data_IF_209759837661
#
_entry.id   IF_209759837661
#
_cell.length_a   1.000
_cell.length_b   1.000
_cell.length_c   1.000
_cell.angle_alpha   90.00
_cell.angle_beta   90.00
_cell.angle_gamma   90.00
#
_symmetry.space_group_name_H-M   'P 1'
#
loop_
_entity.id
_entity.type
_entity.pdbx_description
1 polymer ?
#
# COMPACT_ATOMS: atom_id res chain seq x y z
N UNK A 1 -37.38 -34.78 9.50
CA UNK A 1 -38.29 -33.90 9.99
C UNK A 1 -37.15 -33.43 11.29
N UNK A 2 -36.19 -32.87 10.59
CA UNK A 2 -34.97 -32.56 11.80
C UNK A 2 -34.95 -31.03 12.61
N UNK A 3 -35.18 -31.26 13.58
CA UNK A 3 -35.20 -30.02 14.76
C UNK A 3 -34.64 -28.98 14.20
N UNK A 4 -35.22 -27.33 14.49
CA UNK A 4 -34.87 -26.40 14.42
C UNK A 4 -33.85 -25.71 15.55
N UNK A 5 -33.63 -26.72 16.55
CA UNK A 5 -33.25 -26.25 17.93
C UNK A 5 -31.88 -26.40 17.99
N UNK A 6 -30.95 -27.40 17.35
CA UNK A 6 -29.63 -27.54 17.02
C UNK A 6 -28.85 -26.21 16.25
N UNK A 7 -29.53 -25.08 15.62
CA UNK A 7 -28.76 -24.27 14.65
C UNK A 7 -28.95 -22.88 15.62
N UNK A 8 -29.29 -23.04 17.16
CA UNK A 8 -28.78 -21.91 18.16
C UNK A 8 -28.19 -21.88 19.12
N UNK A 9 -27.36 -23.14 18.91
CA UNK A 9 -26.42 -23.74 19.83
C UNK A 9 -25.06 -23.48 19.72
N UNK A 10 -24.50 -23.19 18.46
CA UNK A 10 -23.22 -23.36 18.10
C UNK A 10 -22.75 -21.24 17.99
N UNK A 11 -23.91 -20.36 18.62
CA UNK A 11 -23.47 -18.95 18.12
C UNK A 11 -22.65 -18.30 19.31
N UNK A 12 -22.32 -18.97 20.42
CA UNK A 12 -21.77 -18.60 21.44
C UNK A 12 -20.21 -18.96 21.91
N UNK A 13 -19.71 -19.58 20.69
CA UNK A 13 -18.17 -18.64 20.94
C UNK A 13 -17.75 -17.25 21.23
N UNK A 14 -17.75 -16.84 21.82
CA UNK A 14 -17.15 -15.21 21.28
C UNK A 14 -15.57 -15.79 20.92
N UNK A 15 -15.94 -15.68 19.26
CA UNK A 15 -14.80 -15.30 18.58
C UNK A 15 -14.59 -13.59 18.59
N UNK A 16 -13.45 -13.35 18.91
CA UNK A 16 -12.93 -12.39 19.05
C UNK A 16 -12.84 -11.80 17.49
N UNK A 17 -13.58 -11.11 17.25
CA UNK A 17 -13.74 -9.94 15.84
C UNK A 17 -12.19 -9.56 15.78
N UNK A 18 -11.65 -9.98 14.75
CA UNK A 18 -10.72 -9.94 14.19
C UNK A 18 -10.57 -8.92 13.56
N UNK A 19 -9.42 -7.84 14.15
CA UNK A 19 -9.19 -6.44 13.65
C UNK A 19 -9.08 -6.30 12.30
N UNK A 20 -9.59 -4.50 11.95
CA UNK A 20 -9.64 -4.62 10.51
C UNK A 20 -8.50 -3.35 9.98
N UNK A 21 -7.83 -4.41 9.34
CA UNK A 21 -6.53 -3.24 8.34
C UNK A 21 -7.23 -2.73 6.88
N UNK A 22 -6.87 -1.60 6.96
CA UNK A 22 -7.35 -0.95 5.37
C UNK A 22 -5.98 -0.75 4.95
N UNK A 23 -5.31 -0.96 3.91
CA UNK A 23 -4.12 -0.32 2.83
C UNK A 23 -4.21 -0.36 1.51
N UNK A 24 -4.12 0.53 0.73
CA UNK A 24 -3.95 0.81 -0.47
C UNK A 24 -2.72 1.76 -1.17
N UNK A 25 -2.86 0.86 -2.65
CA UNK A 25 -1.98 1.43 -3.51
C UNK A 25 -2.66 2.27 -4.85
N UNK A 26 -1.91 3.63 -5.05
CA UNK A 26 -2.13 4.06 -6.28
C UNK A 26 -1.84 3.99 -7.31
N UNK A 27 -2.73 3.34 -8.74
CA UNK A 27 -2.30 2.90 -9.99
C UNK A 27 -1.21 3.83 -10.47
N UNK A 28 -0.43 4.66 -9.70
CA UNK A 28 0.51 6.15 -10.33
C UNK A 28 1.88 5.79 -11.15
N UNK A 29 1.82 4.36 -11.60
CA UNK A 29 3.31 3.99 -12.18
C UNK A 29 3.66 2.61 -11.61
N UNK A 30 4.96 1.85 -12.01
CA UNK A 30 4.86 0.72 -11.99
C UNK A 30 5.64 0.28 -10.37
N UNK A 31 5.17 -0.46 -10.02
CA UNK A 31 5.47 -0.75 -8.49
C UNK A 31 7.27 -1.32 -8.61
N UNK A 32 7.85 -1.03 -7.68
CA UNK A 32 9.14 -1.23 -7.53
C UNK A 32 9.28 -2.28 -5.83
N UNK A 33 10.38 -3.41 -6.40
CA UNK A 33 10.49 -3.96 -5.26
C UNK A 33 10.57 -3.80 -3.62
N UNK A 34 10.54 -2.32 -3.66
CA UNK A 34 11.06 -1.67 -2.43
C UNK A 34 9.12 -1.25 -1.90
N UNK A 35 8.56 -1.32 -3.22
CA UNK A 35 6.66 -1.32 -2.46
C UNK A 35 6.57 -2.85 -2.34
N UNK A 36 7.09 -3.74 -2.99
CA UNK A 36 6.91 -5.02 -2.80
C UNK A 36 7.37 -5.63 -1.55
N UNK A 37 8.42 -5.54 -1.30
CA UNK A 37 9.40 -5.53 0.17
C UNK A 37 8.64 -5.31 1.57
N UNK A 38 8.80 -3.66 1.47
CA UNK A 38 8.21 -2.77 2.27
C UNK A 38 6.41 -2.73 2.42
N UNK A 39 5.86 -3.32 1.74
CA UNK A 39 4.19 -3.19 1.68
C UNK A 39 3.56 -4.22 1.24
N UNK A 40 3.77 -5.14 0.45
CA UNK A 40 2.86 -6.29 -0.27
C UNK A 40 2.85 -7.60 0.61
N UNK A 41 4.70 -7.96 0.81
CA UNK A 41 4.80 -8.81 1.23
C UNK A 41 4.45 -8.71 2.68
N UNK A 42 4.27 -8.07 3.70
CA UNK A 42 3.70 -7.84 5.09
C UNK A 42 2.19 -7.92 4.78
N UNK A 43 1.21 -7.60 4.03
CA UNK A 43 0.13 -7.96 3.98
C UNK A 43 -0.09 -9.47 3.94
N UNK A 44 0.80 -10.16 3.19
CA UNK A 44 0.54 -11.63 3.32
C UNK A 44 0.17 -12.27 4.50
N UNK A 45 1.12 -11.59 6.00
CA UNK A 45 1.21 -12.42 7.02
C UNK A 45 -0.11 -11.76 7.75
N UNK A 46 -0.62 -10.88 7.25
CA UNK A 46 -1.57 -9.61 7.88
C UNK A 46 -3.13 -11.21 7.76
N UNK A 47 -3.37 -11.56 6.32
CA UNK A 47 -4.55 -12.00 5.54
C UNK A 47 -5.32 -12.99 6.28
N UNK A 48 -4.31 -13.75 6.98
CA UNK A 48 -4.76 -15.16 8.16
C UNK A 48 -5.08 -14.53 9.37
N UNK A 49 -4.43 -13.09 9.94
CA UNK A 49 -4.90 -12.49 11.43
C UNK A 49 -5.99 -11.85 11.35
N UNK A 50 -6.10 -10.88 10.05
CA UNK A 50 -7.17 -9.66 10.67
C UNK A 50 -7.98 -9.92 9.42
N UNK A 51 -9.18 -8.83 9.24
CA UNK A 51 -10.04 -8.54 8.12
C UNK A 51 -9.13 -7.24 7.93
N UNK A 52 -8.89 -7.99 6.26
CA UNK A 52 -8.06 -7.24 5.37
C UNK A 52 -8.91 -6.32 4.43
N UNK A 53 -8.46 -5.30 4.05
CA UNK A 53 -9.52 -4.51 2.88
C UNK A 53 -7.91 -3.98 2.04
N UNK A 54 -7.64 -4.18 0.97
CA UNK A 54 -6.67 -3.67 0.15
C UNK A 54 -7.27 -2.86 -1.20
N UNK A 55 -7.12 -2.00 -1.11
CA UNK A 55 -7.84 -0.82 -2.37
C UNK A 55 -6.83 -0.35 -3.86
N UNK A 56 -6.82 -0.17 -4.66
CA UNK A 56 -6.56 -0.05 -5.64
C UNK A 56 -6.90 1.82 -5.82
N UNK A 57 -6.18 2.34 -4.95
CA UNK A 57 -6.74 4.14 -4.65
C UNK A 57 -6.64 4.92 -6.30
N UNK A 58 -7.12 4.96 -6.99
CA UNK A 58 -7.60 5.45 -8.28
C UNK A 58 -7.74 6.62 -8.05
N UNK A 59 -8.47 7.16 -7.06
CA UNK A 59 -9.32 8.61 -6.46
C UNK A 59 -7.66 9.43 -6.41
N UNK A 60 -7.32 8.57 -5.46
CA UNK A 60 -6.02 9.74 -5.32
C UNK A 60 -4.87 9.64 -6.60
N UNK A 61 -5.26 9.21 -7.38
CA UNK A 61 -3.98 9.14 -8.64
C UNK A 61 -4.18 10.17 -9.19
N UNK A 62 -5.49 10.70 -9.56
CA UNK A 62 -5.94 11.91 -10.55
C UNK A 62 -5.66 13.41 -9.83
N UNK A 63 -5.31 13.21 -8.38
CA UNK A 63 -4.62 14.23 -7.55
C UNK A 63 -3.49 14.81 -8.80
N UNK A 64 -2.86 14.16 -9.23
CA UNK A 64 -1.52 14.47 -10.66
C UNK A 64 -2.86 14.13 -12.06
N UNK A 65 -2.61 15.19 -13.05
CA UNK A 65 -2.93 14.31 -14.50
C UNK A 65 -2.78 12.81 -14.52
N UNK A 66 -3.59 12.00 -15.15
CA UNK A 66 -3.42 11.16 -15.66
C UNK A 66 -3.95 10.32 -16.96
N UNK A 67 -3.22 9.93 -18.35
CA UNK A 67 -3.60 9.46 -19.07
C UNK A 67 -4.33 8.77 -19.02
N UNK A 68 -5.90 8.81 -19.38
CA UNK A 68 -7.14 7.98 -18.93
C UNK A 68 -7.09 6.31 -19.18
N UNK A 69 -6.23 6.19 -20.70
CA UNK A 69 -5.92 4.57 -20.81
C UNK A 69 -4.92 4.00 -20.07
N UNK A 70 -3.73 4.85 -19.68
CA UNK A 70 -2.86 4.41 -18.99
C UNK A 70 -3.57 4.19 -17.31
N UNK A 71 -4.32 4.80 -16.88
CA UNK A 71 -4.85 4.56 -15.33
C UNK A 71 -5.68 3.50 -15.63
N UNK A 72 -6.36 3.15 -16.69
CA UNK A 72 -7.25 2.33 -16.80
C UNK A 72 -6.55 1.04 -16.61
N UNK A 73 -5.36 1.39 -17.20
CA UNK A 73 -4.77 -0.30 -17.52
C UNK A 73 -4.20 -0.54 -16.33
N UNK A 74 -3.30 0.29 -15.61
CA UNK A 74 -2.50 0.45 -14.20
C UNK A 74 -3.32 -0.08 -12.93
N UNK A 75 -4.79 0.53 -13.00
CA UNK A 75 -5.71 -0.57 -12.38
C UNK A 75 -5.75 -1.50 -12.19
N UNK A 76 -5.93 -2.14 -13.68
CA UNK A 76 -5.94 -3.56 -13.75
C UNK A 76 -4.51 -4.01 -13.13
N UNK A 77 -3.46 -3.77 -13.64
CA UNK A 77 -2.01 -4.42 -12.98
C UNK A 77 -1.58 -4.14 -11.50
N UNK A 78 -2.14 -3.03 -11.20
CA UNK A 78 -2.59 -3.43 -9.39
C UNK A 78 -3.04 -4.31 -9.06
N UNK A 79 -3.80 -4.69 -9.40
CA UNK A 79 -5.03 -5.33 -8.64
C UNK A 79 -4.11 -7.12 -8.89
N UNK A 80 -3.56 -7.19 -10.51
CA UNK A 80 -3.33 -8.17 -10.67
C UNK A 80 -1.74 -8.61 -9.75
N UNK A 81 -0.78 -7.42 -10.03
CA UNK A 81 0.25 -7.46 -8.48
C UNK A 81 -0.01 -7.58 -7.20
N UNK A 82 -1.43 -7.47 -7.08
CA UNK A 82 -1.79 -7.94 -5.63
C UNK A 82 -1.68 -9.60 -5.45
N UNK A 83 -2.66 -10.49 -6.47
CA UNK A 83 -2.82 -11.33 -6.13
C UNK A 83 -1.82 -12.19 -6.55
N UNK A 84 -1.11 -11.76 -7.49
CA UNK A 84 0.00 -12.71 -7.83
C UNK A 84 1.28 -12.67 -7.36
N UNK A 85 0.96 -11.29 -6.02
CA UNK A 85 2.10 -11.51 -4.56
C UNK A 85 1.20 -12.21 -3.92
N UNK A 86 0.22 -12.88 -4.20
CA UNK A 86 -0.01 -13.94 -3.08
C UNK A 86 -1.22 -13.63 -2.23
N UNK A 87 -1.85 -12.21 -2.38
CA UNK A 87 -2.69 -12.03 -1.70
C UNK A 87 -4.38 -12.92 -2.01
N UNK A 88 -5.27 -13.68 -1.19
CA UNK A 88 -6.37 -14.48 -1.82
C UNK A 88 -7.59 -12.97 -1.94
N UNK A 89 -8.17 -13.25 -2.65
CA UNK A 89 -9.46 -12.74 -3.17
C UNK A 89 -10.50 -13.48 -1.94
N UNK A 90 -10.90 -14.48 -1.72
CA UNK A 90 -11.31 -15.22 -0.82
C UNK A 90 -11.15 -14.70 0.90
N UNK A 91 -9.90 -14.82 0.99
CA UNK A 91 -9.60 -14.27 2.27
C UNK A 91 -9.64 -12.48 2.70
N UNK A 92 -9.62 -11.85 1.89
CA UNK A 92 -9.15 -10.42 1.70
C UNK A 92 -10.30 -9.67 0.78
N UNK A 93 -10.71 -8.61 0.93
CA UNK A 93 -11.52 -7.60 -0.05
C UNK A 93 -10.66 -6.76 -0.63
N UNK A 94 -10.40 -6.96 -1.83
CA UNK A 94 -9.72 -6.71 -3.20
C UNK A 94 -10.44 -5.73 -3.74
N UNK A 95 -10.40 -4.17 -3.89
CA UNK A 95 -11.34 -3.45 -4.62
C UNK A 95 -10.67 -2.27 -5.05
N UNK A 96 -11.41 -1.38 -6.20
CA UNK A 96 -11.12 -0.12 -6.56
C UNK A 96 -11.90 0.87 -6.18
N UNK A 97 -11.39 2.18 -5.51
CA UNK A 97 -11.91 3.04 -4.82
C UNK A 97 -13.18 3.57 -5.40
N UNK A 98 -12.72 3.98 -7.01
CA UNK A 98 -13.83 4.79 -7.56
C UNK A 98 -14.90 3.88 -8.00
N UNK A 99 -15.25 2.04 -7.22
CA UNK A 99 -16.02 1.60 -7.11
C UNK A 99 -17.23 1.98 -6.57
N UNK A 100 -16.38 2.97 -5.39
CA UNK A 100 -17.02 2.53 -3.60
C UNK A 100 -17.93 4.34 -3.71
N UNK A 101 -18.70 4.71 -3.78
CA UNK A 101 -19.00 5.95 -3.81
C UNK A 101 -18.46 6.67 -2.77
N UNK A 102 -18.91 6.02 -1.53
CA UNK A 102 -18.79 6.28 -0.06
C UNK A 102 -17.51 7.07 -0.02
N UNK A 103 -16.39 6.71 -0.03
CA UNK A 103 -15.23 7.32 -0.02
C UNK A 103 -15.11 8.97 -0.56
N UNK A 104 -15.60 9.17 -1.70
CA UNK A 104 -15.88 10.21 -1.76
C UNK A 104 -16.88 11.28 -1.14
N UNK A 105 -18.16 10.93 -1.21
CA UNK A 105 -19.23 11.38 -0.04
C UNK A 105 -18.90 11.72 1.18
N UNK A 106 -18.01 10.88 2.12
CA UNK A 106 -17.65 10.83 3.39
C UNK A 106 -16.46 11.76 3.03
N UNK A 107 -15.36 11.97 2.31
CA UNK A 107 -14.29 12.75 2.27
C UNK A 107 -14.94 14.47 1.95
N UNK A 108 -16.18 14.47 1.61
CA UNK A 108 -16.76 15.48 1.48
C UNK A 108 -17.35 16.20 2.62
N UNK A 109 -17.82 15.27 3.64
CA UNK A 109 -18.06 15.74 4.97
C UNK A 109 -16.84 15.49 5.54
N UNK A 110 -16.03 15.13 5.66
CA UNK A 110 -14.81 15.34 6.41
C UNK A 110 -13.74 16.17 6.33
N UNK A 111 -13.68 16.72 5.21
CA UNK A 111 -13.08 18.55 4.45
C UNK A 111 -14.31 19.21 5.31
N UNK A 112 -15.18 19.06 5.67
CA UNK A 112 -15.78 20.39 6.67
C UNK A 112 -15.38 20.22 8.43
N UNK A 113 -15.02 18.97 8.53
CA UNK A 113 -14.35 19.03 9.64
C UNK A 113 -12.15 18.76 9.90
N UNK A 114 -11.62 19.30 8.80
CA UNK A 114 -10.56 19.32 8.68
C UNK A 114 -9.84 20.97 8.51
N UNK A 115 -9.60 21.12 9.20
CA UNK A 115 -8.85 22.42 9.63
C UNK A 115 -7.35 22.97 8.15
N UNK A 116 -7.83 24.02 7.60
CA UNK A 116 -7.16 24.73 6.50
C UNK A 116 -5.75 24.89 6.88
N UNK A 117 -5.51 24.87 8.17
CA UNK A 117 -3.47 25.43 8.93
C UNK A 117 -3.28 23.89 9.07
N UNK A 118 -3.99 22.82 9.18
CA UNK A 118 -3.64 21.19 9.64
C UNK A 118 -3.57 20.94 8.14
N UNK A 119 -4.16 21.39 6.70
CA UNK A 119 -3.81 20.58 5.33
C UNK A 119 -2.39 21.41 5.25
N UNK A 120 -2.60 22.69 5.44
CA UNK A 120 -1.23 23.69 5.12
C UNK A 120 0.41 23.36 5.52
N UNK A 121 0.14 22.52 6.60
CA UNK A 121 1.62 22.25 7.38
C UNK A 121 1.64 20.49 7.11
N UNK A 122 0.79 19.72 6.06
CA UNK A 122 1.26 18.37 5.39
C UNK A 122 2.99 18.35 4.67
N UNK A 123 3.57 17.82 5.19
CA UNK A 123 4.98 17.83 4.34
C UNK A 123 4.70 17.25 3.28
N UNK A 124 4.34 16.24 2.92
CA UNK A 124 3.88 15.66 1.55
C UNK A 124 3.06 16.96 0.67
N UNK A 125 2.13 17.58 1.05
CA UNK A 125 1.73 18.73 0.15
C UNK A 125 2.63 19.49 -0.12
N UNK A 126 3.50 20.46 0.83
CA UNK A 126 4.95 20.63 0.53
C UNK A 126 5.62 20.61 -0.34
N UNK A 127 6.21 19.17 -0.60
CA UNK A 127 7.01 18.68 -1.54
C UNK A 127 6.10 18.62 -3.09
N UNK A 128 5.10 18.03 -3.12
CA UNK A 128 4.72 17.66 -4.18
C UNK A 128 4.02 18.89 -4.59
N UNK A 129 3.60 19.81 -4.11
CA UNK A 129 3.35 21.43 -4.95
C UNK A 129 4.54 22.03 -5.44
N UNK A 130 5.87 21.67 -4.77
CA UNK A 130 7.07 22.00 -5.40
C UNK A 130 7.47 21.36 -6.81
N UNK A 131 7.27 20.13 -6.73
CA UNK A 131 7.49 19.32 -8.11
C UNK A 131 6.66 19.57 -8.47
N UNK A 132 5.24 19.35 -8.49
CA UNK A 132 4.28 19.65 -9.36
C UNK A 132 3.60 21.46 -9.74
N UNK A 133 4.36 22.26 -9.62
CA UNK A 133 4.35 23.64 -9.29
C UNK A 133 3.06 24.49 -10.36
N UNK A 134 3.12 23.75 -11.57
CA UNK A 134 2.01 24.30 -12.69
C UNK A 134 0.62 23.76 -12.52
N UNK A 135 0.47 23.10 -11.70
CA UNK A 135 -0.85 22.26 -11.36
C UNK A 135 -1.14 21.94 -9.91
N UNK A 136 -1.15 23.01 -9.13
CA UNK A 136 -1.53 23.04 -7.83
C UNK A 136 -2.86 23.05 -7.86
N UNK A 137 -4.00 22.12 -7.44
CA UNK A 137 -5.07 21.87 -7.26
C UNK A 137 -5.56 21.58 -6.11
N UNK A 138 -7.22 22.04 -6.32
CA UNK A 138 -7.91 21.32 -4.46
C UNK A 138 -7.50 20.33 -3.75
N UNK A 139 -7.59 18.93 -4.92
CA UNK A 139 -7.40 17.81 -5.04
C UNK A 139 -6.41 17.49 -4.08
N UNK A 140 -5.35 18.11 -4.54
CA UNK A 140 -3.82 17.98 -4.12
C UNK A 140 -3.57 18.38 -3.25
N UNK A 141 -4.62 19.52 -1.88
CA UNK A 141 -4.24 19.88 -0.81
C UNK A 141 -5.34 19.09 0.05
N UNK A 142 -6.84 18.60 -0.49
CA UNK A 142 -7.58 17.81 0.41
C UNK A 142 -7.34 16.45 0.11
N UNK A 143 -6.63 16.33 -0.48
CA UNK A 143 -6.24 14.56 -0.83
C UNK A 143 -6.34 13.56 0.86
N UNK A 144 -5.67 14.29 1.93
CA UNK A 144 -5.50 13.93 3.66
C UNK A 144 -7.04 13.62 3.58
N UNK A 145 -8.14 14.43 3.76
CA UNK A 145 -9.45 14.04 3.92
C UNK A 145 -10.33 12.67 3.32
N UNK A 146 -9.83 12.69 2.15
CA UNK A 146 -10.00 11.47 1.06
C UNK A 146 -9.10 9.97 1.69
N UNK A 147 -8.40 10.10 2.22
CA UNK A 147 -7.48 9.19 2.80
C UNK A 147 -8.11 8.93 3.94
N UNK A 148 -8.65 9.95 5.07
CA UNK A 148 -9.03 9.86 5.78
C UNK A 148 -10.61 9.06 6.20
N UNK A 149 -11.05 9.33 5.20
CA UNK A 149 -12.31 8.58 4.79
C UNK A 149 -12.11 7.20 3.85
N UNK A 150 -11.39 7.06 3.49
CA UNK A 150 -10.72 5.27 3.19
C UNK A 150 -10.65 4.84 4.05
N UNK A 151 -10.21 5.49 5.47
CA UNK A 151 -10.28 4.20 6.86
C UNK A 151 -10.99 4.49 7.85
N UNK A 152 -11.05 5.74 7.61
CA UNK A 152 -12.76 5.70 8.65
C UNK A 152 -14.31 4.83 8.00
N UNK A 153 -14.51 4.68 7.07
CA UNK A 153 -15.49 4.01 6.66
C UNK A 153 -15.91 2.66 7.17
N UNK A 154 -14.65 2.14 7.11
CA UNK A 154 -14.56 0.55 7.75
C UNK A 154 -14.42 0.29 8.92
N UNK A 155 -14.31 1.34 9.45
CA UNK A 155 -14.19 1.59 11.26
C UNK A 155 -12.68 0.74 11.51
N UNK A 156 -11.66 1.20 10.98
CA UNK A 156 -10.24 0.26 10.71
C UNK A 156 -10.03 0.70 11.94
N UNK A 157 -9.41 -0.32 12.51
CA UNK A 157 -8.01 -0.31 13.67
C UNK A 157 -6.71 0.20 13.43
N UNK A 158 -6.65 -0.76 12.29
CA UNK A 158 -4.80 -0.89 11.96
C UNK A 158 -4.59 -0.62 10.49
N UNK A 159 -3.76 0.66 10.37
CA UNK A 159 -3.36 0.86 9.17
C UNK A 159 -2.11 0.58 8.96
N UNK A 160 -1.10 -0.56 8.06
CA UNK A 160 -0.05 -0.29 7.90
C UNK A 160 0.90 1.18 7.19
N UNK A 161 1.67 1.78 7.55
CA UNK A 161 2.27 2.72 6.61
C UNK A 161 3.47 2.85 7.13
N UNK A 162 4.43 3.57 5.96
CA UNK A 162 5.57 4.00 6.28
C UNK A 162 5.68 5.21 7.31
N UNK A 163 7.11 5.90 7.58
CA UNK A 163 6.95 6.81 8.51
C UNK A 163 6.51 7.77 7.98
N UNK A 164 6.98 7.95 6.97
CA UNK A 164 6.33 9.36 5.93
C UNK A 164 5.08 9.44 5.59
N UNK A 165 4.25 8.14 6.23
CA UNK A 165 2.53 8.49 6.45
C UNK A 165 2.06 8.43 7.61
N UNK A 166 2.92 8.60 8.08
CA UNK A 166 2.34 8.98 9.73
C UNK A 166 1.91 9.83 10.31
N UNK A 167 1.80 10.89 9.78
CA UNK A 167 1.44 12.56 9.55
C UNK A 167 -0.07 12.65 8.82
N UNK A 168 -0.01 11.55 7.93
CA UNK A 168 -1.88 11.21 7.58
C UNK A 168 -2.65 11.06 8.72
N UNK A 169 -2.09 10.15 9.23
CA UNK A 169 -3.02 9.33 10.33
C UNK A 169 -3.23 9.43 11.27
N UNK A 170 -1.88 10.60 11.62
CA UNK A 170 -2.95 11.71 12.95
C UNK A 170 -3.41 12.66 12.32
N UNK A 171 -3.49 13.30 11.40
CA UNK A 171 -4.70 13.76 10.72
C UNK A 171 -5.77 12.71 11.10
N UNK A 172 -5.90 12.05 10.15
CA UNK A 172 -7.30 11.08 10.24
C UNK A 172 -7.58 10.81 11.65
N UNK A 173 -7.24 10.67 12.84
CA UNK A 173 -7.32 10.79 14.34
C UNK A 173 -7.77 12.09 14.60
N UNK A 174 -7.12 13.04 14.12
CA UNK A 174 -7.97 14.30 14.29
C UNK A 174 -9.11 14.23 14.12
N UNK A 175 -8.87 14.28 12.74
CA UNK A 175 -10.16 14.50 12.11
C UNK A 175 -11.52 13.23 12.95
N UNK A 176 -11.08 12.13 13.24
CA UNK A 176 -12.46 11.33 14.16
C UNK A 176 -12.39 11.80 15.00
N UNK A 177 -11.89 11.89 16.25
CA UNK A 177 -12.04 12.26 17.41
C UNK A 177 -12.63 14.05 17.17
N UNK A 178 -12.22 15.04 16.79
CA UNK A 178 -13.23 16.58 16.48
C UNK A 178 -14.37 15.84 15.91
N UNK A 179 -14.92 14.81 14.96
CA UNK A 179 -16.56 14.62 14.45
C UNK A 179 -16.85 13.52 15.55
N UNK A 180 -16.39 13.03 16.40
CA UNK A 180 -16.93 12.11 17.68
C UNK A 180 -17.00 13.38 18.65
N UNK A 181 -16.45 14.09 18.99
CA UNK A 181 -16.81 15.43 19.85
C UNK A 181 -17.57 16.10 19.53
N UNK A 182 -18.15 16.03 18.56
CA UNK A 182 -19.38 17.06 17.96
C UNK A 182 -20.65 15.50 17.92
N UNK A 183 -20.62 14.72 17.34
CA UNK A 183 -21.61 13.91 17.41
C UNK A 183 -21.84 13.13 18.17
N UNK A 184 -20.54 12.46 18.54
CA UNK A 184 -20.68 11.25 19.82
C UNK A 184 -20.34 10.04 19.23
N UNK A 185 -19.78 9.26 19.72
CA UNK A 185 -19.04 8.44 19.15
C UNK A 185 -19.29 7.49 17.73
N UNK A 186 -18.39 7.91 16.92
CA UNK A 186 -19.57 7.48 14.90
C UNK A 186 -18.09 7.12 15.03
N UNK A 187 -16.34 7.55 14.59
CA UNK A 187 -15.48 6.42 14.03
C UNK A 187 -14.74 6.20 15.02
N UNK A 188 -14.35 5.06 14.71
CA UNK A 188 -12.85 4.08 15.48
C UNK A 188 -12.07 5.11 15.49
N UNK A 189 -10.99 5.64 16.49
CA UNK A 189 -9.99 5.86 16.25
C UNK A 189 -8.94 5.16 15.38
N UNK A 190 -8.02 5.41 14.58
CA UNK A 190 -7.25 4.38 13.92
C UNK A 190 -5.61 4.51 14.44
N UNK A 191 -5.16 3.05 14.71
CA UNK A 191 -4.01 3.18 14.90
C UNK A 191 -2.45 2.84 13.46
N UNK A 192 -1.90 4.21 13.53
CA UNK A 192 -0.80 3.61 12.62
C UNK A 192 0.22 2.59 13.07
N UNK A 193 0.90 1.39 11.98
CA UNK A 193 1.91 0.87 12.56
C UNK A 193 3.15 0.84 11.61
N UNK A 194 4.42 1.13 11.94
CA UNK A 194 4.97 0.68 10.88
C UNK A 194 5.29 -1.08 10.98
N UNK A 195 5.16 -2.10 9.74
CA UNK A 195 5.59 -2.97 9.90
C UNK A 195 6.95 -3.05 9.94
N UNK A 196 7.46 -4.27 11.39
CA UNK A 196 8.41 -4.86 11.32
C UNK A 196 9.83 -4.98 10.44
N UNK A 197 8.93 -5.76 9.95
CA UNK A 197 9.80 -6.92 8.14
C UNK A 197 9.76 -5.87 7.02
N UNK A 198 9.42 -4.82 6.88
CA UNK A 198 9.11 -3.15 6.18
C UNK A 198 10.93 -2.71 6.27
N UNK A 199 11.67 -3.58 4.76
CA UNK A 199 12.75 -3.30 4.66
C UNK A 199 12.91 -1.98 3.91
N UNK A 200 13.29 -0.98 4.15
CA UNK A 200 13.46 0.23 3.43
C UNK A 200 14.48 0.23 2.56
N UNK A 201 13.96 -0.04 1.51
CA UNK A 201 15.07 -0.14 -0.29
C UNK A 201 15.46 1.23 -0.43
N UNK A 202 16.50 1.59 -0.70
CA UNK A 202 17.10 2.94 -1.30
C UNK A 202 17.44 2.97 -2.70
N UNK A 203 17.69 3.66 -3.01
CA UNK A 203 17.97 3.45 -4.74
C UNK A 203 19.21 3.25 -5.19
N UNK A 204 19.23 2.44 -6.00
CA UNK A 204 20.58 1.74 -6.46
C UNK A 204 21.21 2.66 -7.09
N UNK A 205 20.81 4.48 -7.39
CA UNK A 205 21.81 5.04 -7.81
C UNK A 205 22.45 6.49 -6.72
N UNK A 206 21.43 6.38 -5.91
CA UNK A 206 21.69 7.35 -4.89
C UNK A 206 21.34 6.33 -4.04
N UNK A 207 22.00 6.10 -3.04
CA UNK A 207 21.92 4.74 -2.10
C UNK A 207 20.81 5.85 -0.51
N UNK A 208 21.49 6.91 -0.47
CA UNK A 208 21.50 7.71 0.92
C UNK A 208 19.48 8.27 0.58
N UNK A 209 18.84 8.24 -0.80
CA UNK A 209 17.45 8.16 -1.33
C UNK A 209 16.90 7.23 -1.04
N UNK A 210 15.56 7.38 -0.50
CA UNK A 210 14.70 6.12 -0.91
C UNK A 210 14.48 5.60 -2.58
N UNK A 211 14.23 4.57 -2.95
CA UNK A 211 13.83 4.23 -3.88
C UNK A 211 12.19 4.48 -4.71
N UNK A 212 12.13 5.30 -5.41
CA UNK A 212 11.02 6.07 -5.69
C UNK A 212 10.33 5.35 -7.34
N UNK A 213 9.16 5.16 -7.67
CA UNK A 213 8.64 4.63 -8.77
C UNK A 213 8.51 6.09 -9.71
N UNK A 214 8.94 6.76 -9.44
CA UNK A 214 8.85 8.49 -10.03
C UNK A 214 10.42 8.84 -10.21
N UNK A 215 11.17 8.35 -10.03
CA UNK A 215 12.80 8.53 -10.26
C UNK A 215 12.76 8.47 -12.27
N UNK A 216 13.42 9.50 -12.61
CA UNK A 216 13.60 9.70 -13.68
C UNK A 216 15.07 8.95 -14.06
N UNK A 217 15.55 8.60 -13.52
CA UNK A 217 17.09 7.49 -13.86
C UNK A 217 16.48 6.27 -13.85
N UNK A 218 16.20 5.72 -14.42
CA UNK A 218 15.72 3.83 -14.82
C UNK A 218 16.89 3.03 -14.01
N UNK A 219 17.74 3.71 -13.69
CA UNK A 219 18.67 2.11 -13.54
C UNK A 219 18.58 2.63 -11.33
N UNK A 220 17.97 3.72 -11.10
CA UNK A 220 17.88 3.65 -9.72
C UNK A 220 16.74 2.84 -9.10
N UNK A 221 15.58 2.51 -9.90
CA UNK A 221 14.90 1.48 -9.37
C UNK A 221 14.46 0.21 -10.50
N UNK A 222 14.46 -0.98 -9.20
CA UNK A 222 14.06 -2.00 -9.75
C UNK A 222 12.33 -2.21 -9.76
N UNK A 223 11.93 -2.34 -10.66
CA UNK A 223 10.27 -2.29 -11.04
C UNK A 223 10.04 -4.47 -10.32
N UNK A 224 9.14 -4.30 -9.70
CA UNK A 224 7.91 -5.96 -9.98
C UNK A 224 8.73 -6.27 -11.37
N UNK A 225 7.75 -5.54 -12.11
CA UNK A 225 7.36 -6.38 -13.45
C UNK A 225 8.60 -6.04 -14.48
N UNK A 226 9.88 -5.86 -14.04
CA UNK A 226 11.46 -5.51 -14.77
C UNK A 226 11.33 -7.42 -15.09
N UNK A 227 11.88 -7.71 -16.70
CA UNK A 227 12.64 -8.58 -17.14
C UNK A 227 13.59 -8.91 -16.15
N UNK A 228 14.26 -10.59 -16.13
CA UNK A 228 15.25 -11.49 -15.08
C UNK A 228 16.67 -10.47 -15.47
N UNK A 229 16.63 -10.48 -17.07
CA UNK A 229 17.87 -9.54 -17.39
C UNK A 229 18.24 -8.24 -17.21
N UNK A 230 16.69 -7.50 -17.14
CA UNK A 230 16.70 -6.07 -16.59
C UNK A 230 17.00 -5.69 -15.15
N UNK A 231 16.54 -6.89 -14.09
CA UNK A 231 16.92 -7.02 -12.88
C UNK A 231 18.58 -6.94 -12.72
N UNK A 232 18.76 -7.98 -12.91
CA UNK A 232 20.03 -8.44 -13.11
C UNK A 232 21.07 -7.30 -13.14
N UNK A 233 21.03 -6.37 -14.69
CA UNK A 233 21.69 -5.63 -15.18
C UNK A 233 21.69 -4.45 -13.86
N UNK A 234 20.20 -4.20 -13.62
CA UNK A 234 20.75 -2.87 -12.71
C UNK A 234 20.60 -3.10 -11.27
N UNK A 235 20.68 -4.30 -10.70
CA UNK A 235 21.95 -4.45 -9.62
C UNK A 235 22.79 -4.52 -10.04
N UNK A 236 23.87 -4.94 -10.74
CA UNK A 236 25.57 -5.31 -11.48
C UNK A 236 25.64 -3.57 -11.20
N UNK A 237 24.09 -2.51 -11.95
CA UNK A 237 25.14 -1.12 -12.06
C UNK A 237 24.86 -0.27 -10.80
N UNK A 238 24.31 -1.32 -9.80
CA UNK A 238 23.80 -0.37 -8.60
C UNK A 238 25.55 0.80 -8.16
N UNK A 239 25.10 1.91 -7.54
CA UNK A 239 26.48 2.73 -7.01
C UNK A 239 26.96 2.31 -6.00
N UNK A 240 28.05 1.68 -5.52
CA UNK A 240 28.71 0.90 -4.36
C UNK A 240 30.00 1.84 -3.90
N UNK A 241 30.52 2.17 -3.15
CA UNK A 241 31.87 2.96 -2.74
C UNK A 241 32.94 1.90 -2.93
N UNK A 242 34.35 2.82 -3.15
CA UNK A 242 35.24 2.15 -3.17
C UNK A 242 36.52 0.91 -2.69
N UNK A 243 35.59 0.03 -1.49
CA UNK A 243 36.05 -0.62 -1.27
C UNK A 243 35.46 -2.24 -1.59
N UNK A 244 36.11 -3.58 -1.51
CA UNK A 244 35.32 -4.52 -2.46
C UNK A 244 34.93 -5.53 -1.25
N UNK A 245 35.26 -5.41 0.07
CA UNK A 245 34.58 -5.98 0.80
C UNK A 245 33.29 -6.34 1.42
N UNK A 246 32.10 -7.12 1.07
CA UNK A 246 30.66 -7.25 1.35
C UNK A 246 30.58 -7.15 3.26
N UNK A 247 30.61 -5.94 3.56
CA UNK A 247 30.09 -6.39 5.28
C UNK A 247 28.87 -4.78 5.50
N UNK A 248 28.45 -5.06 6.26
CA UNK A 248 27.35 -3.73 6.77
C UNK A 248 28.51 -3.23 7.46
N UNK A 249 28.48 -1.52 7.12
CA UNK A 249 29.63 -0.38 8.27
C UNK A 249 28.93 0.85 7.51
N UNK A 250 29.19 1.79 8.25
CA UNK A 250 29.03 3.00 7.98
C UNK A 250 29.84 3.93 7.01
N UNK A 251 29.17 4.95 5.83
CA UNK A 251 29.49 5.33 4.77
C UNK A 251 29.65 3.90 3.66
N UNK A 252 28.99 3.11 3.95
CA UNK A 252 28.68 1.72 2.82
C UNK A 252 27.49 2.08 2.50
N UNK A 253 26.72 2.91 2.11
CA UNK A 253 25.12 2.73 1.90
C UNK A 253 24.90 2.11 0.75
N UNK A 254 25.68 2.14 -0.19
CA UNK A 254 24.91 1.04 -1.83
C UNK A 254 25.24 -0.21 -1.24
N UNK A 255 26.13 -0.50 -0.73
CA UNK A 255 26.56 -2.09 -0.22
C UNK A 255 25.07 -2.60 0.81
N UNK A 256 25.52 -1.47 1.61
CA UNK A 256 24.43 -1.98 2.59
C UNK A 256 22.59 -2.03 2.08
N UNK A 257 22.26 -1.03 1.45
CA UNK A 257 20.93 -1.18 0.78
C UNK A 257 21.24 -2.48 -0.20
N UNK A 258 21.89 -3.39 -0.66
CA UNK A 258 22.29 -4.48 -1.42
C UNK A 258 21.91 -5.55 -0.41
N UNK A 259 22.64 -5.59 0.59
CA UNK A 259 22.65 -6.13 1.80
C UNK A 259 21.49 -6.51 2.24
N UNK A 260 20.44 -5.49 2.61
CA UNK A 260 19.30 -5.20 2.82
C UNK A 260 17.92 -6.34 2.39
N UNK A 261 18.45 -5.60 0.82
CA UNK A 261 17.66 -6.61 -0.30
C UNK A 261 17.66 -7.98 -0.38
N UNK A 262 19.32 -8.22 0.05
CA UNK A 262 19.28 -9.67 0.00
C UNK A 262 18.76 -9.89 1.49
N UNK A 263 18.72 -9.84 2.27
CA UNK A 263 18.48 -10.44 3.16
C UNK A 263 16.72 -10.12 3.26
N UNK A 264 16.14 -9.46 2.84
CA UNK A 264 14.47 -9.52 2.73
C UNK A 264 13.95 -10.56 1.44
N UNK A 265 15.28 -11.14 0.71
CA UNK A 265 14.49 -12.49 0.02
C UNK A 265 14.61 -13.62 0.09
N UNK A 266 15.88 -13.90 0.96
CA UNK A 266 16.73 -14.93 1.41
C UNK A 266 16.48 -15.19 3.12
N UNK A 267 16.15 -14.58 3.58
CA UNK A 267 16.01 -14.44 5.19
C UNK A 267 17.52 -14.17 5.43
N UNK A 268 18.60 -14.74 5.44
CA UNK A 268 19.58 -14.82 5.69
C UNK A 268 20.14 -13.02 6.94
N UNK A 269 20.67 -13.69 7.94
CA UNK A 269 21.20 -12.51 8.18
C UNK A 269 22.91 -11.79 7.89
N UNK A 270 22.90 -10.20 8.37
CA UNK A 270 24.35 -10.01 7.73
C UNK A 270 25.66 -10.69 8.28
N UNK A 271 25.81 -11.43 9.18
CA UNK A 271 26.85 -12.37 9.29
C UNK A 271 26.52 -13.59 8.39
N UNK A 272 25.60 -14.04 8.30
CA UNK A 272 25.63 -15.00 6.93
C UNK A 272 26.07 -14.46 5.40
N UNK A 273 25.48 -13.27 5.26
CA UNK A 273 26.03 -12.60 4.07
C UNK A 273 27.97 -12.68 4.11
N UNK A 274 27.95 -12.00 5.08
CA UNK A 274 29.11 -11.92 5.07
C UNK A 274 30.29 -13.01 4.99
N UNK A 275 29.71 -14.02 5.83
CA UNK A 275 30.50 -15.33 5.33
C UNK A 275 30.21 -15.63 4.15
N UNK A 276 29.05 -15.39 3.07
CA UNK A 276 28.97 -16.36 2.09
C UNK A 276 30.14 -15.64 1.23
N UNK A 277 30.31 -14.68 1.33
CA UNK A 277 30.65 -13.07 0.01
C UNK A 277 32.12 -12.69 0.82
N UNK A 278 32.82 -13.86 1.86
CA UNK A 278 34.06 -13.35 2.01
C UNK A 278 34.91 -13.88 1.12
N UNK A 279 35.83 -12.62 0.57
CA UNK A 279 36.86 -13.14 -0.24
C UNK A 279 35.98 -12.62 -2.10
N UNK A 280 34.99 -12.35 -2.19
CA UNK A 280 34.34 -12.35 -3.26
C UNK A 280 34.48 -10.72 -3.66
N UNK A 281 34.55 -10.40 -4.67
CA UNK A 281 34.31 -8.59 -4.78
C UNK A 281 32.92 -8.49 -4.81
N UNK A 282 32.35 -7.05 -4.78
CA UNK A 282 31.04 -6.47 -5.14
C UNK A 282 30.42 -6.72 -6.22
N UNK A 283 31.33 -6.96 -7.60
CA UNK A 283 30.57 -7.50 -8.46
C UNK A 283 29.41 -9.09 -8.47
N UNK A 284 30.65 -9.82 -7.89
CA UNK A 284 29.98 -11.19 -7.29
C UNK A 284 28.65 -11.35 -6.50
N UNK A 285 28.88 -9.94 -5.55
CA UNK A 285 27.81 -9.74 -4.69
C UNK A 285 26.44 -9.33 -5.61
N UNK A 286 26.76 -8.49 -6.34
CA UNK A 286 25.49 -7.63 -6.86
C UNK A 286 25.17 -8.58 -7.92
N UNK A 287 25.77 -9.73 -8.33
CA UNK A 287 25.16 -10.60 -9.59
C UNK A 287 24.23 -11.19 -8.60
N UNK A 288 24.71 -11.82 -7.25
CA UNK A 288 23.68 -12.89 -6.57
C UNK A 288 23.08 -12.32 -6.40
N UNK A 289 22.67 -10.68 -6.06
CA UNK A 289 21.62 -10.30 -5.17
C UNK A 289 20.63 -9.95 -6.97
N UNK A 290 20.55 -9.76 -7.72
CA UNK A 290 20.20 -9.30 -9.05
C UNK A 290 19.36 -10.77 -9.33
N UNK A 291 20.39 -11.76 -9.43
CA UNK A 291 19.94 -13.40 -9.29
C UNK A 291 18.43 -13.61 -8.43
N UNK A 292 19.02 -13.59 -7.46
CA UNK A 292 17.92 -13.87 -6.08
C UNK A 292 16.67 -12.87 -6.43
N UNK A 293 16.87 -11.76 -6.69
CA UNK A 293 15.45 -10.97 -6.85
C UNK A 293 14.66 -11.47 -7.77
N UNK A 294 15.51 -11.94 -9.16
CA UNK A 294 14.58 -12.41 -10.53
C UNK A 294 14.22 -13.84 -10.01
N UNK A 295 14.83 -14.74 -9.42
CA UNK A 295 14.38 -16.01 -9.45
C UNK A 295 13.19 -16.00 -8.33
N UNK A 296 13.44 -15.01 -7.24
CA UNK A 296 12.05 -14.85 -5.88
C UNK A 296 10.93 -14.05 -6.70
N UNK A 297 10.98 -13.36 -7.76
CA UNK A 297 9.82 -12.50 -8.51
C UNK A 297 9.23 -12.95 -9.90
N UNK A 298 9.82 -14.66 -10.33
CA UNK A 298 9.53 -15.19 -11.54
C UNK A 298 8.25 -15.65 -11.44
N UNK A 299 7.84 -16.18 -10.24
CA UNK A 299 6.47 -16.68 -9.83
C UNK A 299 5.48 -15.64 -10.06
N UNK A 300 5.55 -14.46 -9.51
CA UNK A 300 5.20 -13.34 -9.43
C UNK A 300 4.53 -13.02 -10.75
N UNK A 301 5.79 -12.93 -11.76
CA UNK A 301 5.88 -12.71 -13.09
C UNK A 301 4.54 -13.50 -13.70
N UNK A 302 4.58 -15.09 -13.43
CA UNK A 302 4.35 -15.78 -14.09
C UNK A 302 2.36 -15.91 -13.60
N UNK A 303 2.61 -15.55 -12.52
CA UNK A 303 1.12 -15.38 -12.16
C UNK A 303 0.01 -14.27 -12.42
N UNK A 304 0.61 -13.20 -12.74
CA UNK A 304 0.51 -11.57 -13.38
C UNK A 304 0.28 -12.09 -14.35
N UNK A 305 1.35 -12.59 -15.56
CA UNK A 305 1.01 -12.33 -16.94
C UNK A 305 -0.50 -13.40 -16.99
N UNK A 306 -0.90 -14.23 -16.07
CA UNK A 306 -2.04 -15.37 -16.10
C UNK A 306 -3.23 -14.70 -15.60
N UNK A 307 -3.23 -13.68 -14.79
CA UNK A 307 -3.92 -12.78 -14.27
C UNK A 307 -4.57 -11.45 -15.08
N UNK A 308 -3.80 -11.08 -16.07
CA UNK A 308 -3.64 -10.14 -17.13
C UNK A 308 -4.46 -10.68 -18.33
N UNK A 309 -4.40 -12.13 -18.68
CA UNK A 309 -4.82 -12.69 -19.32
C UNK A 309 -6.23 -12.98 -19.58
N UNK A 310 -6.82 -12.68 -18.10
CA UNK A 310 -7.85 -13.37 -17.80
C UNK A 310 -8.64 -11.81 -17.40
N UNK A 311 -9.26 -11.24 -17.52
CA UNK A 311 -9.82 -10.40 -17.81
C UNK A 311 -11.16 -9.54 -16.93
N UNK A 312 -11.74 -11.08 -17.20
CA UNK A 312 -13.21 -11.44 -16.89
C UNK A 312 -13.07 -12.27 -15.41
N UNK A 313 -11.80 -12.66 -14.74
CA UNK A 313 -11.31 -13.08 -13.21
C UNK A 313 -11.19 -12.08 -12.91
N UNK A 314 -10.68 -11.46 -13.42
CA UNK A 314 -10.06 -9.64 -12.83
C UNK A 314 -11.18 -8.65 -12.11
N UNK A 315 -12.41 -8.60 -13.06
CA UNK A 315 -13.31 -7.84 -12.99
C UNK A 315 -14.29 -8.63 -12.04
N UNK A 316 -14.59 -9.64 -11.97
CA UNK A 316 -15.27 -10.30 -10.73
C UNK A 316 -14.65 -10.16 -9.56
N UNK A 317 -13.38 -10.06 -9.76
CA UNK A 317 -13.03 -10.12 -8.35
C UNK A 317 -13.54 -8.41 -7.47
N UNK A 318 -12.71 -7.17 -8.70
CA UNK A 318 -13.00 -6.01 -8.54
C UNK A 318 -14.41 -5.98 -8.44
N UNK A 319 -15.46 -6.51 -8.64
CA UNK A 319 -17.48 -7.19 -8.54
C UNK A 319 -17.81 -7.05 -6.82
N UNK A 320 -16.81 -8.05 -6.81
CA UNK A 320 -17.14 -8.89 -5.64
C UNK A 320 -16.19 -8.32 -3.98
N UNK A 321 -15.04 -7.48 -4.41
CA UNK A 321 -14.62 -6.82 -3.57
C UNK A 321 -15.22 -5.51 -3.50
N UNK A 322 -15.82 -4.39 -4.54
CA UNK A 322 -16.79 -3.56 -4.20
C UNK A 322 -17.67 -3.66 -3.60
N UNK A 323 -18.73 -4.77 -4.26
CA UNK A 323 -20.26 -5.01 -3.26
C UNK A 323 -19.86 -4.75 -2.27
N UNK A 324 -18.67 -5.70 -1.76
CA UNK A 324 -17.98 -6.38 0.20
C UNK A 324 -17.85 -4.62 0.47
N UNK A 325 -17.13 -3.87 -0.06
CA UNK A 325 -16.68 -2.89 0.85
C UNK A 325 -17.64 -1.72 0.23
N UNK A 326 -18.76 -1.78 -0.52
CA UNK A 326 -19.74 -0.68 -0.32
C UNK A 326 -21.03 -1.28 0.43
N UNK A 327 -21.18 -2.39 0.48
CA UNK A 327 -21.69 -2.66 1.78
C UNK A 327 -21.25 -2.27 3.29
N UNK A 328 -19.86 -2.59 3.84
CA UNK A 328 -19.66 -1.72 4.99
C UNK A 328 -18.95 -0.32 5.15
N UNK A 329 -19.41 0.19 3.42
CA UNK A 329 -19.15 1.69 4.16
C UNK A 329 -20.25 2.26 4.31
N UNK A 330 -21.42 1.75 3.71
CA UNK A 330 -22.50 2.56 3.45
C UNK A 330 -23.35 2.09 4.88
N UNK A 331 -22.66 1.51 5.78
CA UNK A 331 -22.93 1.31 7.59
C UNK A 331 -22.31 2.88 8.11
N UNK A 332 -21.19 3.03 7.91
CA UNK A 332 -20.87 3.92 8.95
C UNK A 332 -21.34 5.48 7.56
N UNK A 333 -21.07 5.11 6.23
CA UNK A 333 -21.53 6.56 5.90
C UNK A 333 -23.37 7.05 6.30
N UNK A 334 -23.79 6.10 6.33
CA UNK A 334 -25.46 6.30 6.63
C UNK A 334 -25.51 6.58 8.35
N UNK A 335 -24.66 5.97 9.35
CA UNK A 335 -24.64 6.74 10.81
C UNK A 335 -24.21 8.27 10.70
N UNK A 336 -23.38 8.61 9.76
CA UNK A 336 -22.51 9.69 9.61
C UNK A 336 -23.96 10.69 9.26
N UNK A 337 -24.39 10.35 8.10
CA UNK A 337 -25.76 11.22 7.45
C UNK A 337 -26.53 11.90 8.54
N UNK A 338 -27.11 10.36 9.18
CA UNK A 338 -27.79 10.92 9.91
C UNK A 338 -27.37 11.74 11.54
N UNK A 339 -25.90 11.50 11.87
CA UNK A 339 -25.76 12.68 12.82
C UNK A 339 -25.28 13.68 12.15
N UNK A 340 -25.07 14.16 11.03
CA UNK A 340 -24.98 15.50 10.57
C UNK A 340 -26.52 16.33 10.06
N UNK A 341 -27.45 15.28 10.21
CA UNK A 341 -28.80 16.11 10.35
C UNK A 341 -28.80 15.73 8.36
N UNK A 342 -28.30 14.87 7.75
CA UNK A 342 -29.29 15.22 6.19
C UNK A 342 -29.88 14.17 5.94
N UNK A 343 -30.96 14.82 5.04
CA UNK A 343 -32.65 14.09 5.20
C UNK A 343 -32.13 13.14 4.30
N UNK A 344 -32.97 11.87 4.89
CA UNK A 344 -33.02 10.92 3.56
C UNK A 344 -33.66 10.38 2.82
N UNK A 345 -34.22 10.03 1.24
CA UNK A 345 -35.28 10.23 0.98
C UNK A 345 -35.84 9.05 1.49
N UNK A 346 -37.04 9.12 1.33
CA UNK A 346 -37.99 7.84 1.91
C UNK A 346 -38.10 7.01 0.80
N UNK A 347 -37.48 5.61 0.96
CA UNK A 347 -37.85 4.17 0.23
C UNK A 347 -39.42 4.43 -0.20
#
# INVERSE_FOLDING_TARGET
>A
MYCRKDFYKMENQQTETKKIIFSGVQPSGMLTIGNYLGSIKNWLEFQDKYNCLYCVVDLHAITVRQDPATLRRRTYETLALYMASGLDPQKNTLFVQSHVPAHAELAWVLNCYTMFGELSRMTQFKDKSKKYSANINAGLFTYPSLMASDILLYQTDLVPVGIDQMQHIELTRDIASRFNQVYGETFKIPEGFIPKAGAKIMSLAEPEKKMSKSDSNQNASVYILDSRDDIIRKFKRAVTDSDTVVRRAEGKDGINNLMTVYTAFTGKSDAEIEKEFSGRGYGEFKLAVGETAADALAPVHKRFDELMADKGYLESVMKEGSAHAAYLARKTLSKVYRKVGFTQPKS
#
